data_IF_339445723935
#
_entry.id   IF_339445723935
#
_cell.length_a   1.000
_cell.length_b   1.000
_cell.length_c   1.000
_cell.angle_alpha   90.00
_cell.angle_beta   90.00
_cell.angle_gamma   90.00
#
_symmetry.space_group_name_H-M   'P 1'
#
loop_
_entity.id
_entity.type
_entity.pdbx_description
1 polymer ?
#
# COMPACT_ATOMS: atom_id res chain seq x y z
N UNK A 1 -12.92 20.24 -19.68
CA UNK A 1 -11.87 19.85 -19.07
C UNK A 1 -12.86 18.28 -19.42
N UNK A 2 -11.30 17.26 -20.45
CA UNK A 2 -11.71 16.44 -20.89
C UNK A 2 -11.99 15.38 -19.69
N UNK A 3 -12.89 14.65 -19.94
CA UNK A 3 -13.62 14.09 -18.90
C UNK A 3 -13.34 12.52 -19.69
N UNK A 4 -11.90 12.69 -19.46
CA UNK A 4 -11.09 11.10 -19.98
C UNK A 4 -11.86 9.98 -19.96
N UNK A 5 -11.38 9.25 -20.72
CA UNK A 5 -12.06 7.89 -20.55
C UNK A 5 -11.94 7.06 -19.20
N UNK A 6 -12.95 6.77 -18.63
CA UNK A 6 -12.87 5.83 -16.88
C UNK A 6 -11.80 4.46 -17.23
N UNK A 7 -10.65 4.29 -16.59
CA UNK A 7 -10.07 3.27 -16.73
C UNK A 7 -10.89 1.93 -16.26
N UNK A 8 -10.61 1.06 -17.76
CA UNK A 8 -11.04 -0.39 -17.30
C UNK A 8 -10.39 -1.38 -15.95
N UNK A 9 -11.73 -1.44 -15.29
CA UNK A 9 -11.43 -2.83 -14.11
C UNK A 9 -11.23 -3.53 -14.38
N UNK A 10 -10.34 -4.27 -13.12
CA UNK A 10 -9.66 -5.22 -13.23
C UNK A 10 -10.25 -6.80 -13.99
N UNK A 11 -11.06 -7.02 -13.67
CA UNK A 11 -11.90 -7.84 -14.55
C UNK A 11 -11.98 -8.03 -15.95
N UNK A 12 -12.14 -6.83 -16.59
CA UNK A 12 -11.75 -6.30 -17.80
C UNK A 12 -10.98 -6.58 -18.68
N UNK A 13 -9.54 -6.25 -18.15
CA UNK A 13 -8.45 -6.37 -18.33
C UNK A 13 -7.66 -7.63 -18.54
N UNK A 14 -8.54 -8.17 -17.38
CA UNK A 14 -7.95 -10.17 -17.20
C UNK A 14 -8.95 -10.61 -18.35
N UNK A 15 -9.90 -10.35 -18.18
CA UNK A 15 -10.77 -10.95 -19.75
C UNK A 15 -10.23 -11.03 -20.96
N UNK A 16 -9.62 -9.58 -21.31
CA UNK A 16 -9.33 -8.97 -22.93
C UNK A 16 -8.12 -9.88 -23.43
N UNK A 17 -7.33 -10.61 -21.93
CA UNK A 17 -5.91 -11.02 -21.94
C UNK A 17 -5.21 -10.38 -21.89
N UNK A 18 -4.79 -9.50 -20.69
CA UNK A 18 -3.69 -8.50 -20.22
C UNK A 18 -3.08 -9.62 -19.32
N UNK A 19 -1.82 -8.80 -19.40
CA UNK A 19 -1.16 -9.45 -18.14
C UNK A 19 -1.53 -7.95 -17.29
N UNK A 20 -1.22 -7.88 -16.05
CA UNK A 20 -2.06 -7.28 -15.00
C UNK A 20 -0.60 -7.51 -14.14
N UNK A 21 0.26 -6.38 -13.98
CA UNK A 21 1.82 -6.26 -12.80
C UNK A 21 1.43 -6.04 -11.52
N UNK A 22 1.51 -6.72 -10.47
CA UNK A 22 1.51 -6.32 -9.14
C UNK A 22 2.58 -5.59 -8.52
N UNK A 23 2.29 -4.49 -7.65
CA UNK A 23 3.64 -3.98 -7.01
C UNK A 23 4.87 -5.05 -6.38
N UNK A 24 5.48 -4.71 -5.61
CA UNK A 24 6.52 -5.30 -4.81
C UNK A 24 6.41 -4.99 -3.31
N UNK A 25 7.66 -5.32 -2.84
CA UNK A 25 7.52 -5.66 -1.34
C UNK A 25 7.40 -4.62 -0.23
N UNK A 26 6.03 -3.84 0.04
CA UNK A 26 6.59 -2.86 0.93
C UNK A 26 7.48 -2.66 2.00
N UNK A 27 6.88 -4.03 2.80
CA UNK A 27 7.81 -4.17 4.16
C UNK A 27 9.14 -3.93 3.89
N UNK A 28 9.86 -4.83 3.05
CA UNK A 28 11.20 -4.75 3.33
C UNK A 28 11.63 -3.39 1.99
N UNK A 29 11.32 -3.06 1.49
CA UNK A 29 11.62 -1.92 0.47
C UNK A 29 11.51 -0.75 1.74
N UNK A 30 10.90 -0.54 2.51
CA UNK A 30 10.88 0.62 3.77
C UNK A 30 11.77 -0.13 4.84
N UNK A 31 11.83 -1.07 4.99
CA UNK A 31 12.72 -1.78 5.99
C UNK A 31 14.23 -1.22 5.30
N UNK A 32 14.96 -1.45 4.53
CA UNK A 32 16.08 -1.43 3.66
C UNK A 32 15.96 0.18 3.99
N UNK A 33 15.25 1.39 3.88
CA UNK A 33 14.61 2.61 3.84
C UNK A 33 15.36 3.59 5.58
N UNK A 34 15.04 2.43 6.17
CA UNK A 34 15.23 2.78 7.45
C UNK A 34 14.01 3.38 8.22
N UNK A 35 12.61 2.89 7.21
CA UNK A 35 11.14 3.83 8.06
C UNK A 35 10.78 2.30 8.95
N UNK A 36 11.05 1.08 8.29
CA UNK A 36 10.17 -0.57 9.05
C UNK A 36 10.92 -1.04 10.15
N UNK A 37 11.09 -1.28 10.97
CA UNK A 37 11.85 -1.42 12.17
C UNK A 37 11.30 -3.34 11.55
N UNK A 38 12.41 -4.01 12.01
CA UNK A 38 12.65 -5.68 11.84
C UNK A 38 12.29 -5.89 12.88
N UNK A 39 10.72 -7.52 12.69
CA UNK A 39 10.21 -7.97 13.82
C UNK A 39 8.74 -7.86 13.42
N UNK A 40 8.11 -7.02 14.01
CA UNK A 40 6.57 -7.14 13.74
C UNK A 40 5.68 -6.57 12.89
N UNK A 41 6.46 -6.12 12.25
CA UNK A 41 6.07 -5.27 10.19
C UNK A 41 5.04 -4.83 10.79
N UNK A 42 4.67 -3.89 11.50
CA UNK A 42 3.37 -3.46 11.33
C UNK A 42 3.75 -1.63 10.40
N UNK A 43 2.26 -1.43 10.24
CA UNK A 43 2.30 0.13 9.17
C UNK A 43 1.84 0.98 10.13
N UNK A 44 2.72 1.36 10.74
CA UNK A 44 3.17 2.64 12.01
C UNK A 44 3.62 3.80 10.47
N UNK A 45 3.98 3.32 10.12
CA UNK A 45 5.01 4.39 9.08
C UNK A 45 4.04 4.82 8.04
N UNK A 46 2.78 4.42 7.81
CA UNK A 46 1.63 4.95 6.98
C UNK A 46 1.26 6.34 7.76
N UNK A 47 1.17 6.52 9.07
CA UNK A 47 1.28 7.41 9.62
C UNK A 47 1.87 8.49 10.18
N UNK A 48 3.05 8.17 10.42
CA UNK A 48 4.20 8.71 10.52
C UNK A 48 5.18 9.19 9.38
N UNK A 49 5.14 8.84 8.62
CA UNK A 49 5.93 9.09 7.30
C UNK A 49 5.43 8.49 5.96
N UNK A 50 3.88 9.20 5.62
CA UNK A 50 3.29 8.94 4.64
C UNK A 50 3.66 9.12 3.32
N UNK A 51 4.96 10.06 3.45
CA UNK A 51 5.94 10.50 2.66
C UNK A 51 6.79 9.58 1.70
N UNK A 52 7.09 8.79 2.40
CA UNK A 52 8.04 7.96 2.23
C UNK A 52 6.98 6.34 1.80
N UNK A 53 5.80 5.77 2.03
CA UNK A 53 5.04 5.51 1.66
C UNK A 53 4.18 5.79 0.17
N UNK A 54 4.22 6.81 0.19
CA UNK A 54 3.53 7.41 -1.26
C UNK A 54 4.63 7.41 -1.90
N UNK A 55 6.34 7.73 -2.02
CA UNK A 55 7.53 7.66 -2.72
C UNK A 55 7.32 6.42 -3.34
N UNK A 56 7.26 5.42 -2.03
CA UNK A 56 7.45 3.92 -2.43
C UNK A 56 6.39 3.31 -3.67
N UNK A 57 4.86 3.99 -3.47
CA UNK A 57 4.08 3.92 -5.22
C UNK A 57 4.58 4.49 -5.99
N UNK A 58 4.67 5.48 -5.85
CA UNK A 58 5.28 5.86 -6.75
C UNK A 58 6.61 5.37 -7.58
N UNK A 59 7.38 4.68 -7.07
CA UNK A 59 8.75 3.96 -7.59
C UNK A 59 7.66 2.63 -8.16
N UNK A 60 7.04 2.11 -7.61
CA UNK A 60 6.35 0.86 -8.33
C UNK A 60 5.62 0.79 -9.34
N UNK A 61 4.53 2.12 -9.23
CA UNK A 61 4.50 2.75 -10.57
C UNK A 61 5.04 2.77 -11.92
N UNK A 62 5.93 3.74 -11.39
CA UNK A 62 7.44 4.12 -12.60
C UNK A 62 7.61 2.71 -12.89
N UNK A 63 8.08 1.27 -12.17
CA UNK A 63 8.48 0.38 -12.42
C UNK A 63 7.34 -0.53 -13.52
N UNK A 64 6.26 -0.02 -13.77
CA UNK A 64 5.34 -1.09 -14.58
C UNK A 64 4.19 -1.67 -13.57
N UNK A 65 4.05 -1.56 -12.52
CA UNK A 65 3.29 -2.06 -11.54
C UNK A 65 1.80 -1.21 -11.94
N UNK A 66 0.42 -1.86 -12.26
CA UNK A 66 -0.68 -1.80 -12.19
C UNK A 66 -1.72 -1.53 -11.93
N UNK A 67 -1.01 -1.99 -10.41
CA UNK A 67 -2.14 -2.12 -9.18
C UNK A 67 -1.08 -2.17 -7.76
N UNK A 68 -1.41 -0.76 -7.09
CA UNK A 68 -0.73 -0.64 -5.97
C UNK A 68 -1.18 -1.05 -4.58
N UNK A 69 -0.80 -2.26 -3.78
CA UNK A 69 -1.37 -2.39 -2.81
C UNK A 69 -1.66 -1.52 -1.70
N UNK A 70 -2.34 -1.50 -0.87
CA UNK A 70 -2.58 -0.83 0.51
C UNK A 70 -1.15 -1.10 1.32
N UNK A 71 -0.44 -0.25 2.13
CA UNK A 71 -0.07 -0.80 3.01
C UNK A 71 -0.37 -0.88 4.16
N UNK A 72 -1.26 -1.98 4.11
CA UNK A 72 -2.42 -2.38 5.45
C UNK A 72 -2.01 -3.39 6.28
N UNK A 73 -0.78 -4.15 5.56
CA UNK A 73 -0.66 -5.63 6.39
C UNK A 73 -0.30 -5.72 7.62
N UNK A 74 -0.96 -6.32 8.39
CA UNK A 74 -1.19 -6.44 9.75
C UNK A 74 -1.62 -5.09 10.33
N UNK A 75 -2.41 -4.62 10.05
CA UNK A 75 -3.14 -3.54 10.56
C UNK A 75 -4.20 -3.74 11.58
N UNK A 76 -4.31 -5.22 11.89
CA UNK A 76 -5.42 -5.22 12.67
C UNK A 76 -5.00 -5.16 14.32
N UNK A 77 -6.50 -4.73 15.41
CA UNK A 77 -6.22 -4.07 16.41
C UNK A 77 -5.38 -4.52 17.82
N UNK A 78 -5.45 -6.11 17.31
CA UNK A 78 -4.48 -7.02 18.07
C UNK A 78 -3.27 -6.91 17.61
N UNK A 79 -2.60 -6.60 16.49
CA UNK A 79 -1.70 -6.39 15.99
C UNK A 79 -0.94 -4.97 16.41
N UNK A 80 -1.36 -3.63 16.40
CA UNK A 80 -1.29 -2.39 16.68
C UNK A 80 -1.21 -2.68 18.27
N UNK A 81 -2.02 -3.59 18.86
CA UNK A 81 -2.11 -3.31 20.57
C UNK A 81 -0.58 -3.84 20.84
N UNK A 82 -0.68 -4.97 20.61
CA UNK A 82 1.25 -5.43 20.98
C UNK A 82 2.08 -4.28 20.25
N UNK A 83 1.94 -3.45 20.21
CA UNK A 83 3.34 -2.59 19.52
C UNK A 83 2.67 -1.24 20.47
N UNK A 84 2.14 -1.17 21.26
CA UNK A 84 1.25 0.24 21.68
C UNK A 84 0.65 1.02 21.05
N UNK A 85 0.11 0.19 19.84
CA UNK A 85 -0.51 1.47 18.90
C UNK A 85 -2.24 1.22 18.89
N UNK A 86 -2.84 2.19 18.34
CA UNK A 86 -4.41 2.31 18.75
C UNK A 86 -4.72 1.66 17.02
N UNK A 87 -5.98 1.35 16.86
CA UNK A 87 -6.44 1.18 15.67
C UNK A 87 -7.23 2.27 15.18
N UNK A 88 -7.24 3.42 14.33
CA UNK A 88 -8.01 4.07 14.20
C UNK A 88 -9.15 4.24 13.64
N UNK A 89 -10.55 4.32 14.04
CA UNK A 89 -11.96 3.91 13.32
C UNK A 89 -11.66 5.28 12.18
N UNK A 90 -11.20 5.09 10.97
CA UNK A 90 -11.86 5.46 10.41
C UNK A 90 -13.11 5.28 9.59
N UNK A 91 -14.34 6.22 10.06
CA UNK A 91 -15.62 6.39 9.33
C UNK A 91 -17.06 5.52 9.99
N UNK A 92 -16.51 5.35 11.39
CA UNK A 92 -17.62 4.96 12.01
C UNK A 92 -17.99 6.57 13.15
N UNK A 93 -18.93 7.14 12.42
CA UNK A 93 -19.75 8.15 13.58
C UNK A 93 -20.97 7.29 14.03
#
# INVERSE_FOLDING_TARGET
MDQGKKPRGILERLDAGEVVIGDGGFVFALEKRGYVKAGVYTPEVVVEFPEAVRQLHIEFLRAGADVMQAYNYYASEDKLMNRGNEAIKLGVR
#
